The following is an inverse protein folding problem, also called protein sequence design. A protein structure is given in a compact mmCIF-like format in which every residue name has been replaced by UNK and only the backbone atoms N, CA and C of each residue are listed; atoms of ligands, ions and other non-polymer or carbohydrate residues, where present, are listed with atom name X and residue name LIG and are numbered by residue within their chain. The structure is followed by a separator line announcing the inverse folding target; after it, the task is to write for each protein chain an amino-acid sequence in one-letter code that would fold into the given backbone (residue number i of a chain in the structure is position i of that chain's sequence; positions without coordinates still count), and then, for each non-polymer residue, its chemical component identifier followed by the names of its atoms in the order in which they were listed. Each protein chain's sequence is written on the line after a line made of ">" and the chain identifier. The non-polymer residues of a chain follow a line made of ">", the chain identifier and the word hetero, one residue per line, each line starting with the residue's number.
data_IF_108731622830
#
_entry.id   IF_108731622830
#
_cell.length_a   1.000
_cell.length_b   1.000
_cell.length_c   1.000
_cell.angle_alpha   90.00
_cell.angle_beta   90.00
_cell.angle_gamma   90.00
#
_symmetry.space_group_name_H-M   'P 1'
#
loop_
_entity.id
_entity.type
_entity.pdbx_description
1 polymer ?
#
# COMPACT_ATOMS: atom_id res chain seq x y z
N UNK A 1 -7.55 -47.42 47.22
CA UNK A 1 -6.64 -48.01 45.53
C UNK A 1 -6.47 -46.76 44.86
N UNK A 2 -5.60 -45.85 44.95
CA UNK A 2 -3.78 -46.24 44.24
C UNK A 2 -3.96 -46.76 43.17
N UNK A 3 -3.06 -46.08 42.16
CA UNK A 3 -2.66 -45.94 40.77
C UNK A 3 -3.35 -44.54 40.15
N UNK A 4 -2.34 -43.52 40.15
CA UNK A 4 -1.03 -43.37 39.95
C UNK A 4 -0.81 -44.10 38.66
N UNK A 5 0.03 -43.01 37.57
CA UNK A 5 0.94 -43.27 36.78
C UNK A 5 0.79 -42.36 35.00
N UNK A 6 1.89 -41.42 35.13
CA UNK A 6 2.72 -41.09 34.52
C UNK A 6 2.42 -40.05 33.35
N UNK A 7 2.89 -38.86 33.95
CA UNK A 7 3.47 -37.73 32.62
C UNK A 7 4.47 -38.26 31.91
N UNK A 8 4.63 -38.03 30.76
CA UNK A 8 6.29 -38.05 29.79
C UNK A 8 5.89 -36.92 28.76
N UNK A 9 6.40 -35.80 28.47
CA UNK A 9 7.15 -35.12 28.66
C UNK A 9 7.77 -34.61 26.94
N UNK A 10 8.18 -33.46 26.63
CA UNK A 10 8.08 -32.36 25.56
C UNK A 10 9.40 -33.04 25.01
N UNK A 11 9.22 -32.89 23.82
CA UNK A 11 10.54 -33.51 22.97
C UNK A 11 10.88 -32.11 21.62
N UNK A 12 11.57 -31.20 22.49
CA UNK A 12 11.29 -29.38 21.50
C UNK A 12 12.79 -30.41 20.95
N UNK A 13 13.14 -30.23 19.88
CA UNK A 13 14.18 -30.74 18.95
C UNK A 13 14.57 -29.35 18.29
N UNK A 14 15.57 -28.39 19.19
CA UNK A 14 16.68 -27.15 18.86
C UNK A 14 17.65 -27.91 17.73
N UNK A 15 17.24 -27.45 16.24
CA UNK A 15 17.80 -27.20 15.46
C UNK A 15 19.36 -26.07 15.36
N UNK A 16 20.31 -26.90 15.91
CA UNK A 16 21.89 -26.06 15.50
C UNK A 16 21.86 -25.40 14.53
N UNK A 17 22.23 -23.92 14.37
CA UNK A 17 22.70 -23.13 13.08
C UNK A 17 24.14 -23.33 12.45
N UNK A 18 24.34 -24.42 12.23
CA UNK A 18 26.21 -24.38 11.56
C UNK A 18 26.32 -23.46 10.53
N UNK A 19 27.43 -22.68 10.84
CA UNK A 19 27.82 -21.63 10.11
C UNK A 19 29.13 -22.54 8.98
N UNK A 20 28.96 -22.25 7.79
CA UNK A 20 30.02 -22.27 6.88
C UNK A 20 31.31 -21.76 6.68
N UNK A 21 32.42 -22.31 7.14
CA UNK A 21 34.04 -22.00 7.09
C UNK A 21 34.15 -21.36 6.38
N UNK A 22 35.30 -20.56 7.06
CA UNK A 22 35.90 -19.83 6.37
C UNK A 22 37.57 -20.35 5.45
N UNK A 23 37.45 -20.37 4.57
CA UNK A 23 38.05 -21.28 3.27
C UNK A 23 39.05 -20.01 2.46
N UNK A 24 40.04 -20.10 2.55
CA UNK A 24 41.54 -19.86 2.00
C UNK A 24 41.73 -18.63 0.80
N UNK A 25 43.01 -17.94 1.44
CA UNK A 25 43.37 -16.94 0.65
C UNK A 25 43.95 -17.96 -0.42
N UNK A 26 43.79 -17.57 -1.76
CA UNK A 26 44.14 -17.90 -3.33
C UNK A 26 44.95 -16.99 -3.73
N UNK A 27 46.12 -16.66 -3.59
CA UNK A 27 47.04 -15.92 -4.37
C UNK A 27 46.78 -16.41 -5.82
N UNK A 28 46.70 -15.50 -7.22
CA UNK A 28 47.54 -15.89 -8.61
C UNK A 28 46.70 -14.80 -9.30
N UNK A 29 47.77 -13.77 -10.22
CA UNK A 29 47.68 -13.71 -11.70
C UNK A 29 46.86 -12.70 -11.52
N UNK A 30 47.44 -11.06 -11.43
CA UNK A 30 47.63 -10.26 -12.60
C UNK A 30 47.94 -11.25 -13.97
N UNK A 31 46.77 -10.81 -15.20
CA UNK A 31 46.99 -10.02 -16.35
C UNK A 31 45.89 -10.14 -17.22
N UNK A 32 44.60 -9.21 -16.90
CA UNK A 32 43.93 -8.83 -17.84
C UNK A 32 43.29 -7.52 -18.14
N UNK A 33 44.72 -6.83 -18.98
CA UNK A 33 44.77 -5.48 -19.58
C UNK A 33 43.56 -5.60 -20.47
N UNK A 34 42.46 -5.49 -20.18
CA UNK A 34 41.19 -5.88 -20.99
C UNK A 34 40.85 -4.03 -21.25
N UNK A 35 41.23 -3.25 -22.51
CA UNK A 35 40.27 -2.26 -23.45
C UNK A 35 39.29 -1.33 -22.63
N UNK A 36 40.08 -0.44 -22.36
CA UNK A 36 38.96 0.68 -21.40
C UNK A 36 38.58 1.27 -22.60
N UNK A 37 37.62 0.69 -23.13
CA UNK A 37 36.56 1.78 -24.03
C UNK A 37 36.52 2.82 -23.85
N UNK A 38 36.93 3.51 -24.25
CA UNK A 38 36.47 5.62 -24.43
C UNK A 38 35.33 5.93 -24.67
N UNK A 39 34.00 5.76 -23.92
CA UNK A 39 32.62 5.83 -23.95
C UNK A 39 33.21 7.46 -24.42
N UNK A 40 32.84 7.92 -24.85
CA UNK A 40 32.16 9.45 -25.46
C UNK A 40 31.56 10.48 -24.59
N UNK A 41 31.98 10.78 -23.56
CA UNK A 41 30.61 11.90 -22.56
C UNK A 41 29.64 12.86 -23.34
N UNK A 42 29.89 12.95 -24.51
CA UNK A 42 28.60 13.16 -25.67
C UNK A 42 27.44 12.48 -25.22
N UNK A 43 27.34 11.22 -25.28
CA UNK A 43 26.64 10.01 -26.13
C UNK A 43 25.73 9.93 -24.57
N UNK A 44 26.67 9.88 -23.43
CA UNK A 44 25.90 10.15 -22.07
C UNK A 44 25.18 10.85 -21.63
N UNK A 45 25.64 12.18 -21.82
CA UNK A 45 24.58 13.46 -21.87
C UNK A 45 23.42 13.30 -22.85
N UNK A 46 23.91 12.73 -24.02
CA UNK A 46 22.74 12.23 -24.82
C UNK A 46 21.39 11.66 -24.08
N UNK A 47 21.96 10.75 -23.12
CA UNK A 47 21.04 9.81 -22.91
C UNK A 47 20.13 10.37 -21.93
N UNK A 48 21.03 10.93 -20.95
CA UNK A 48 20.16 11.98 -19.50
C UNK A 48 18.97 12.70 -19.88
N UNK A 49 19.51 14.09 -21.14
CA UNK A 49 18.86 14.91 -21.66
C UNK A 49 17.18 14.13 -22.29
N UNK A 50 17.66 13.12 -22.82
CA UNK A 50 16.58 12.24 -23.38
C UNK A 50 15.68 11.69 -22.76
N UNK A 51 15.98 11.42 -21.69
CA UNK A 51 15.06 10.75 -20.50
C UNK A 51 14.54 12.11 -19.57
N UNK A 52 15.03 12.94 -19.69
CA UNK A 52 14.20 14.26 -18.88
C UNK A 52 13.16 14.93 -19.47
N UNK A 53 13.35 14.71 -21.03
CA UNK A 53 12.72 15.18 -22.32
C UNK A 53 11.40 14.62 -21.78
N UNK A 54 11.51 12.85 -21.95
CA UNK A 54 10.39 11.90 -22.07
C UNK A 54 9.66 12.30 -20.79
N UNK A 55 10.18 12.16 -19.70
CA UNK A 55 9.15 12.07 -18.54
C UNK A 55 8.97 14.27 -18.33
N UNK A 56 9.46 15.02 -19.36
CA UNK A 56 8.51 16.20 -18.93
C UNK A 56 7.39 16.07 -19.80
N UNK A 57 7.39 15.48 -20.80
CA UNK A 57 6.50 15.29 -21.85
C UNK A 57 4.90 13.74 -21.37
N UNK A 58 5.40 12.85 -20.48
CA UNK A 58 4.64 12.44 -20.01
C UNK A 58 3.54 13.13 -18.78
N UNK A 59 5.02 13.86 -17.83
CA UNK A 59 4.07 14.74 -16.99
C UNK A 59 2.56 16.09 -17.59
N UNK A 60 3.02 16.07 -18.49
CA UNK A 60 2.60 17.77 -19.04
C UNK A 60 1.39 17.10 -20.03
N UNK A 61 1.17 15.79 -20.79
CA UNK A 61 0.21 15.01 -21.19
C UNK A 61 -0.86 14.68 -20.22
N UNK A 62 -0.23 14.58 -18.49
CA UNK A 62 -1.37 13.99 -17.54
C UNK A 62 -1.94 15.29 -16.99
N UNK A 63 -1.84 16.66 -17.74
CA UNK A 63 -2.44 18.15 -16.66
C UNK A 63 -3.59 18.58 -17.39
N UNK A 64 -3.50 18.27 -18.41
CA UNK A 64 -4.80 19.28 -18.90
C UNK A 64 -6.36 18.48 -19.34
N UNK A 65 -6.00 16.80 -19.29
CA UNK A 65 -7.48 16.30 -18.91
C UNK A 65 -7.82 16.42 -17.04
N UNK A 66 -6.92 16.58 -16.19
CA UNK A 66 -7.26 16.95 -14.69
C UNK A 66 -8.02 17.94 -14.53
N UNK A 67 -7.33 19.30 -15.45
CA UNK A 67 -8.19 20.64 -14.79
C UNK A 67 -8.97 20.73 -15.86
N UNK A 68 -9.65 20.81 -16.95
CA UNK A 68 -10.61 21.08 -17.45
C UNK A 68 -12.29 20.71 -17.20
N UNK A 69 -12.21 19.96 -16.55
CA UNK A 69 -14.05 19.16 -16.71
C UNK A 69 -14.82 19.06 -15.43
N UNK A 70 -14.69 20.10 -14.72
CA UNK A 70 -15.87 20.51 -13.78
C UNK A 70 -17.11 20.74 -14.40
N UNK A 71 -17.92 19.13 -14.54
CA UNK A 71 -19.19 19.37 -14.98
C UNK A 71 -19.71 19.20 -13.84
N UNK A 72 -20.28 20.45 -13.65
CA UNK A 72 -21.70 20.43 -12.47
C UNK A 72 -22.62 19.86 -13.22
N UNK A 73 -23.08 18.74 -12.43
CA UNK A 73 -24.09 18.45 -12.78
C UNK A 73 -24.67 17.58 -11.57
N UNK A 74 -25.78 17.31 -10.96
CA UNK A 74 -26.13 17.48 -9.97
C UNK A 74 -26.54 18.00 -8.38
N UNK A 75 -26.99 18.44 -7.69
CA UNK A 75 -26.68 19.41 -6.56
C UNK A 75 -26.82 18.47 -5.51
N UNK A 76 -25.72 17.84 -5.54
CA UNK A 76 -25.01 17.01 -4.64
C UNK A 76 -23.37 17.83 -4.48
N UNK A 77 -22.89 17.79 -3.36
CA UNK A 77 -21.69 18.23 -2.72
C UNK A 77 -20.52 17.80 -3.47
N UNK A 78 -19.15 18.18 -3.61
CA UNK A 78 -18.46 17.73 -4.72
C UNK A 78 -17.63 16.19 -3.57
N UNK A 79 -18.18 14.65 -4.76
CA UNK A 79 -17.34 13.88 -4.45
C UNK A 79 -16.19 13.45 -3.88
N UNK A 80 -16.06 12.98 -2.61
CA UNK A 80 -14.96 12.47 -1.76
C UNK A 80 -14.73 10.62 -2.43
N UNK A 81 -13.21 10.63 -2.44
CA UNK A 81 -12.02 9.29 -2.31
C UNK A 81 -11.80 9.29 -1.27
N UNK A 82 -12.49 8.45 -0.05
CA UNK A 82 -12.01 7.96 1.09
C UNK A 82 -10.80 7.13 1.16
N UNK A 83 -9.75 6.87 1.66
CA UNK A 83 -9.00 5.96 1.99
C UNK A 83 -8.97 5.43 3.71
N UNK A 84 -9.34 4.46 3.77
CA UNK A 84 -9.39 3.98 5.21
C UNK A 84 -7.84 3.13 5.53
N UNK A 85 -6.88 3.35 5.75
CA UNK A 85 -5.86 2.23 6.73
C UNK A 85 -5.52 1.85 7.46
N UNK A 86 -6.00 0.58 7.97
CA UNK A 86 -5.62 -0.36 8.78
C UNK A 86 -4.60 -1.70 9.40
N UNK A 87 -3.83 -1.40 9.91
CA UNK A 87 -2.63 -2.51 10.65
C UNK A 87 -3.34 -3.84 11.52
N UNK A 88 -2.56 -4.62 12.06
CA UNK A 88 -2.64 -5.78 13.05
C UNK A 88 -3.72 -4.91 14.23
N UNK A 89 -2.88 -3.63 14.49
CA UNK A 89 -3.37 -2.90 15.85
C UNK A 89 -4.35 -2.01 15.99
N UNK A 90 -4.90 -1.96 15.08
CA UNK A 90 -6.36 -0.70 14.86
C UNK A 90 -7.19 -1.60 14.15
N UNK A 91 -7.11 -3.10 13.40
CA UNK A 91 -8.27 -3.51 12.67
C UNK A 91 -9.36 -3.42 13.18
N UNK A 92 -9.53 -3.73 14.46
CA UNK A 92 -10.44 -3.56 15.38
C UNK A 92 -11.50 -2.37 15.80
N UNK A 93 -10.88 -1.32 15.42
CA UNK A 93 -11.56 -0.19 15.33
C UNK A 93 -12.17 0.45 13.82
N UNK A 94 -11.79 -0.02 12.46
CA UNK A 94 -12.45 -0.02 11.56
C UNK A 94 -13.72 -0.22 11.67
N UNK A 95 -14.32 -0.64 11.94
CA UNK A 95 -16.34 -1.26 11.76
C UNK A 95 -16.68 -0.03 12.22
N UNK A 96 -16.05 0.59 13.41
CA UNK A 96 -16.89 2.11 14.04
C UNK A 96 -16.79 3.31 13.20
N UNK A 97 -15.19 3.11 12.81
CA UNK A 97 -14.94 4.57 12.05
C UNK A 97 -15.79 4.33 10.76
N UNK A 98 -15.53 2.87 9.73
CA UNK A 98 -16.28 3.31 9.10
C UNK A 98 -17.72 3.70 8.55
N UNK A 99 -18.43 3.06 9.96
CA UNK A 99 -19.84 3.82 9.70
C UNK A 99 -20.04 4.64 10.00
N UNK A 100 -19.42 5.49 10.96
CA UNK A 100 -19.34 6.50 11.02
C UNK A 100 -19.26 7.67 9.28
N UNK A 101 -17.71 7.12 9.24
CA UNK A 101 -17.96 7.61 7.49
C UNK A 101 -18.37 7.68 6.39
N UNK A 102 -19.34 6.67 6.59
CA UNK A 102 -19.71 5.94 5.37
C UNK A 102 -21.01 6.64 4.67
N UNK A 103 -21.04 7.25 3.22
CA UNK A 103 -21.89 7.85 2.54
C UNK A 103 -21.71 7.00 0.87
N UNK A 104 -23.04 7.22 0.84
CA UNK A 104 -23.57 6.68 -0.48
C UNK A 104 -22.90 7.13 -1.64
N UNK A 105 -22.44 8.87 -1.79
CA UNK A 105 -22.13 9.86 -2.40
C UNK A 105 -20.54 9.70 -2.52
N UNK A 106 -19.61 8.93 -1.69
CA UNK A 106 -18.62 8.89 -1.78
C UNK A 106 -18.09 7.89 -2.24
N UNK A 107 -16.26 7.62 -2.50
CA UNK A 107 -15.96 6.27 -2.99
C UNK A 107 -14.69 6.29 -1.91
N UNK A 108 -14.88 4.70 -1.30
CA UNK A 108 -14.09 4.61 -0.71
C UNK A 108 -13.21 3.21 -0.82
N UNK A 109 -11.71 3.33 -0.71
CA UNK A 109 -10.64 1.99 -0.45
C UNK A 109 -10.70 1.87 1.39
N UNK A 110 -10.41 0.53 1.46
CA UNK A 110 -9.84 0.24 2.65
C UNK A 110 -9.06 -0.65 2.27
N UNK A 111 -8.07 -0.29 2.79
CA UNK A 111 -6.35 -0.43 2.56
C UNK A 111 -6.26 -1.19 3.87
N UNK A 112 -5.84 -2.48 3.94
CA UNK A 112 -5.53 -3.20 4.77
C UNK A 112 -4.32 -4.14 4.57
N UNK A 113 -3.01 -3.80 5.66
CA UNK A 113 -1.94 -3.90 5.33
C UNK A 113 -1.70 -5.52 5.78
N UNK A 114 -0.90 -5.82 4.65
CA UNK A 114 -0.37 -7.58 4.27
C UNK A 114 -0.17 -8.52 5.42
N UNK A 115 -0.09 -7.74 6.87
CA UNK A 115 0.23 -8.47 7.59
C UNK A 115 -1.00 -9.32 8.54
N UNK A 116 -2.39 -8.68 7.96
CA UNK A 116 -3.52 -9.17 8.43
C UNK A 116 -4.09 -10.67 8.08
N UNK A 117 -4.20 -11.33 8.94
CA UNK A 117 -4.34 -12.93 8.18
C UNK A 117 -6.01 -12.74 7.56
N UNK A 118 -6.09 -13.30 6.61
CA UNK A 118 -7.02 -13.74 5.82
C UNK A 118 -8.76 -14.18 6.63
N UNK A 119 -8.16 -14.85 7.23
CA UNK A 119 -9.85 -15.11 8.31
C UNK A 119 -10.00 -13.49 9.17
N UNK A 120 -9.58 -12.67 9.23
CA UNK A 120 -9.95 -11.56 9.64
C UNK A 120 -10.52 -10.74 8.72
N UNK A 121 -9.96 -10.67 7.54
CA UNK A 121 -10.31 -9.52 6.38
C UNK A 121 -11.37 -10.65 5.97
N UNK A 122 -11.95 -11.93 6.01
CA UNK A 122 -13.45 -12.23 5.56
C UNK A 122 -13.96 -12.11 6.48
N UNK A 123 -14.03 -11.74 7.77
CA UNK A 123 -14.66 -11.25 8.87
C UNK A 123 -15.37 -10.01 8.69
N UNK A 124 -14.21 -9.11 8.57
CA UNK A 124 -14.31 -7.68 7.91
C UNK A 124 -15.40 -7.38 6.84
N UNK A 125 -15.34 -8.47 5.72
CA UNK A 125 -16.19 -8.07 4.36
C UNK A 125 -17.03 -8.11 5.38
N UNK A 126 -17.56 -8.90 5.97
CA UNK A 126 -18.83 -9.20 6.03
C UNK A 126 -19.43 -8.05 7.27
N UNK A 127 -18.88 -7.20 8.51
CA UNK A 127 -18.94 -6.53 9.34
C UNK A 127 -19.29 -5.36 8.51
N UNK A 128 -18.54 -5.02 7.59
CA UNK A 128 -18.24 -3.33 7.03
C UNK A 128 -19.85 -3.57 5.81
N UNK A 129 -20.11 -4.95 5.38
CA UNK A 129 -21.18 -4.96 4.33
C UNK A 129 -21.01 -4.86 3.51
N UNK A 130 -19.64 -5.47 2.76
CA UNK A 130 -18.78 -4.60 1.33
C UNK A 130 -19.59 -5.45 0.39
N UNK A 131 -20.32 -6.59 0.48
CA UNK A 131 -21.39 -7.18 -0.49
C UNK A 131 -22.49 -6.29 -0.77
N UNK A 132 -22.82 -5.37 0.02
CA UNK A 132 -23.95 -4.73 -0.57
C UNK A 132 -23.71 -3.29 -0.50
N UNK A 133 -22.39 -3.05 -0.84
CA UNK A 133 -22.04 -1.45 -0.60
C UNK A 133 -20.75 -1.42 -2.02
N UNK A 134 -21.45 -0.80 -3.41
CA UNK A 134 -20.72 -0.82 -4.53
C UNK A 134 -19.58 0.22 -4.84
N UNK A 135 -19.77 1.12 -3.70
CA UNK A 135 -18.72 2.14 -3.63
C UNK A 135 -17.78 2.02 -3.12
N UNK A 136 -16.94 1.05 -2.12
CA UNK A 136 -16.33 0.41 -1.45
C UNK A 136 -15.35 -0.62 -2.28
N UNK A 137 -14.23 -0.45 -1.90
CA UNK A 137 -13.22 -1.42 -2.81
C UNK A 137 -12.17 -1.57 -1.66
N UNK A 138 -11.77 -3.03 -1.08
CA UNK A 138 -11.34 -3.70 -0.31
C UNK A 138 -9.39 -3.99 -1.18
N UNK A 139 -8.41 -3.28 -0.67
CA UNK A 139 -6.92 -3.07 -0.92
C UNK A 139 -6.27 -4.25 0.22
N UNK A 140 -5.53 -4.56 -0.16
CA UNK A 140 -4.28 -5.61 0.13
C UNK A 140 -3.11 -4.80 -0.01
N UNK A 141 -2.98 -3.93 1.53
CA UNK A 141 -1.52 -3.29 1.44
C UNK A 141 -0.48 -3.50 1.65
N UNK A 142 0.96 -2.98 1.41
CA UNK A 142 2.15 -3.79 2.30
C UNK A 142 2.43 -3.49 3.23
N UNK A 143 3.26 -4.13 4.12
CA UNK A 143 3.95 -3.60 5.48
C UNK A 143 4.08 -2.39 5.74
N UNK A 144 3.34 -1.99 6.26
CA UNK A 144 3.69 -0.48 6.49
C UNK A 144 4.46 -0.24 8.16
N UNK A 145 5.81 0.42 7.69
CA UNK A 145 6.57 0.61 8.96
C UNK A 145 6.39 2.54 8.79
N UNK A 146 6.35 2.85 10.24
CA UNK A 146 6.08 4.32 10.41
C UNK A 146 7.26 5.42 9.32
N UNK A 147 8.23 4.66 9.08
CA UNK A 147 9.31 5.41 8.40
C UNK A 147 9.24 5.18 7.01
N UNK A 148 8.41 4.03 6.35
CA UNK A 148 8.91 3.78 5.57
C UNK A 148 8.16 4.13 4.23
N UNK A 149 9.21 4.28 3.03
CA UNK A 149 8.39 4.47 1.54
C UNK A 149 7.23 3.73 1.54
N UNK A 150 7.35 2.35 1.87
CA UNK A 150 5.42 2.12 2.28
C UNK A 150 4.29 2.57 2.32
N UNK A 151 4.62 3.98 3.18
CA UNK A 151 2.87 3.74 3.48
C UNK A 151 2.72 4.90 2.00
N UNK A 152 3.51 5.78 1.62
CA UNK A 152 3.15 6.68 0.30
C UNK A 152 3.23 5.71 -0.84
N UNK A 153 3.47 4.60 -0.88
CA UNK A 153 3.48 3.69 -2.31
C UNK A 153 1.91 3.16 -2.11
N UNK A 154 1.75 2.21 -0.82
CA UNK A 154 0.42 2.34 -0.48
C UNK A 154 -0.84 3.21 -0.82
N UNK A 155 -0.83 4.35 -0.29
CA UNK A 155 -1.63 5.47 -0.64
C UNK A 155 -1.79 5.98 -1.92
N UNK A 156 -0.37 6.33 -2.81
CA UNK A 156 -0.54 6.24 -4.42
C UNK A 156 -1.21 5.02 -5.11
N UNK A 157 -0.79 4.06 -5.01
CA UNK A 157 -1.77 2.43 -5.57
C UNK A 157 -3.40 2.88 -4.97
N UNK A 158 -3.71 3.46 -3.48
CA UNK A 158 -4.94 3.06 -3.36
C UNK A 158 -5.88 4.44 -4.24
N UNK A 159 -5.27 5.98 -4.38
CA UNK A 159 -5.61 6.61 -5.25
C UNK A 159 -5.56 6.41 -6.73
N UNK A 160 -4.72 5.73 -7.36
CA UNK A 160 -4.84 4.70 -8.45
C UNK A 160 -6.12 4.07 -8.95
N UNK A 161 -6.25 3.31 -7.91
CA UNK A 161 -7.28 2.36 -7.60
C UNK A 161 -8.60 2.60 -7.18
N UNK A 162 -8.73 3.65 -6.62
CA UNK A 162 -9.88 5.07 -6.95
C UNK A 162 -10.09 5.84 -7.92
N UNK A 163 -9.25 6.54 -8.53
CA UNK A 163 -9.24 6.52 -10.01
C UNK A 163 -9.75 5.36 -11.17
N UNK A 164 -9.34 4.59 -10.78
CA UNK A 164 -9.60 3.90 -12.04
C UNK A 164 -10.74 3.56 -11.86
N UNK A 165 -11.57 3.36 -10.94
CA UNK A 165 -12.69 3.24 -10.52
C UNK A 165 -14.04 4.13 -10.86
N UNK A 166 -13.47 5.09 -10.56
CA UNK A 166 -14.38 6.38 -10.34
C UNK A 166 -13.93 7.72 -10.40
N UNK A 167 -14.14 8.69 -11.06
CA UNK A 167 -13.72 9.69 -12.18
C UNK A 167 -14.97 11.28 -11.18
N UNK A 168 -15.75 10.80 -10.41
CA UNK A 168 -16.94 12.04 -9.60
C UNK A 168 -16.41 12.98 -8.60
N UNK A 169 -14.95 11.69 -7.77
CA UNK A 169 -14.78 12.87 -6.57
C UNK A 169 -13.54 13.55 -6.91
N UNK A 170 -13.50 14.81 -6.31
CA UNK A 170 -12.97 16.16 -6.45
C UNK A 170 -11.43 16.08 -5.30
N UNK A 171 -12.22 15.43 -4.12
CA UNK A 171 -11.04 15.66 -2.91
C UNK A 171 -11.08 14.00 -2.95
N UNK A 172 -9.27 14.22 -1.70
CA UNK A 172 -8.85 12.58 -1.18
C UNK A 172 -8.75 13.19 0.22
N UNK A 173 -9.19 12.01 0.78
CA UNK A 173 -8.92 12.13 2.29
C UNK A 173 -8.33 10.83 2.55
N UNK A 174 -7.75 11.21 3.79
CA UNK A 174 -6.92 9.66 4.14
C UNK A 174 -7.09 9.70 5.60
N UNK A 175 -7.23 8.59 6.26
CA UNK A 175 -7.83 8.40 7.55
C UNK A 175 -7.31 7.15 8.01
N UNK A 176 -6.54 6.62 8.77
CA UNK A 176 -6.17 5.71 9.63
C UNK A 176 -7.27 5.30 10.62
N UNK A 177 -7.50 3.51 10.78
CA UNK A 177 -8.34 3.55 11.72
C UNK A 177 -8.44 3.87 12.45
N UNK A 178 -7.24 4.35 13.61
CA UNK A 178 -7.57 4.83 14.92
C UNK A 178 -7.88 6.62 14.81
N UNK A 179 -8.02 7.45 13.72
CA UNK A 179 -8.45 8.27 13.54
C UNK A 179 -10.46 8.17 14.14
N UNK A 180 -10.75 9.76 14.49
CA UNK A 180 -11.89 9.94 14.63
C UNK A 180 -12.55 10.92 14.08
N UNK A 181 -13.80 11.41 13.14
CA UNK A 181 -13.95 12.44 13.14
C UNK A 181 -14.59 13.33 14.02
N UNK A 182 -14.76 14.75 13.89
CA UNK A 182 -14.83 15.63 14.63
C UNK A 182 -16.60 16.24 14.13
N UNK A 183 -16.25 15.85 13.12
CA UNK A 183 -17.89 16.61 12.25
C UNK A 183 -18.38 15.41 11.59
N UNK A 184 -19.63 15.53 11.43
CA UNK A 184 -20.25 14.30 10.47
C UNK A 184 -19.92 14.84 9.13
N UNK A 185 -19.84 13.56 8.21
CA UNK A 185 -19.52 13.72 6.84
C UNK A 185 -20.20 14.74 5.59
N UNK A 186 -21.14 14.91 6.02
CA UNK A 186 -22.33 15.87 5.16
C UNK A 186 -21.83 17.25 5.99
N UNK A 187 -20.77 17.68 6.66
CA UNK A 187 -20.39 19.19 7.25
C UNK A 187 -18.43 19.23 6.62
N UNK A 188 -18.26 18.08 5.83
CA UNK A 188 -17.09 18.16 5.17
C UNK A 188 -17.34 18.79 3.53
#
# INVERSE_FOLDING_TARGET
>A
MMGDGMMSMMSMRLRSWQRPGRGEIGSMRENDKEKKSRRNPLQFLGRILMMAICGWILCLGWSEDVLGGIRRMSGDGPGMAVVIQAGMDNIRLLPDLFDTLYSHENDYAVLLDSSVSGRIVEGLKIRLRLAERTNVILLSGRPTSYEGISYVLNVMESMTELSNKSARWSYFILFEAHDFPLVTMSAL
#
